data_IF_938644995868
#
_entry.id   IF_938644995868
#
_cell.length_a   1.000
_cell.length_b   1.000
_cell.length_c   1.000
_cell.angle_alpha   90.00
_cell.angle_beta   90.00
_cell.angle_gamma   90.00
#
_symmetry.space_group_name_H-M   'P 1'
#
loop_
_entity.id
_entity.type
_entity.pdbx_description
1 polymer ?
#
# COMPACT_ATOMS: atom_id res chain seq x y z
N UNK A 1 15.50 15.21 -0.46
CA UNK A 1 15.21 14.02 0.67
C UNK A 1 13.61 13.81 0.14
N UNK A 2 13.60 12.19 -0.53
CA UNK A 2 12.19 12.04 -1.38
C UNK A 2 11.32 11.85 0.47
N UNK A 3 10.60 12.20 0.79
CA UNK A 3 9.62 11.18 2.09
C UNK A 3 9.20 10.08 1.09
N UNK A 4 9.04 9.18 1.55
CA UNK A 4 8.94 7.73 1.17
C UNK A 4 9.54 6.78 0.12
N UNK A 5 10.63 7.46 -0.04
CA UNK A 5 12.04 6.82 -1.12
C UNK A 5 11.76 5.45 -1.16
N UNK A 6 12.18 4.88 -0.27
CA UNK A 6 12.17 3.68 -0.68
C UNK A 6 11.10 2.78 -1.49
N UNK A 7 9.63 3.21 -1.32
CA UNK A 7 8.45 2.71 -1.55
C UNK A 7 8.41 3.27 -3.31
N UNK A 8 8.55 4.47 -3.71
CA UNK A 8 9.22 4.55 -5.02
C UNK A 8 10.07 4.19 -5.59
N UNK A 9 11.24 3.59 -5.06
CA UNK A 9 12.14 2.95 -5.37
C UNK A 9 11.47 1.47 -6.09
N UNK A 10 10.68 0.45 -5.17
CA UNK A 10 10.32 -0.68 -5.23
C UNK A 10 9.28 -0.24 -6.77
N UNK A 11 8.39 0.92 -6.40
CA UNK A 11 7.72 1.07 -7.80
C UNK A 11 8.39 1.56 -9.40
N UNK A 12 9.52 2.18 -9.36
CA UNK A 12 10.06 2.31 -10.11
C UNK A 12 10.73 1.29 -10.66
N UNK A 13 11.03 0.16 -10.12
CA UNK A 13 11.60 -1.33 -10.32
C UNK A 13 10.12 -1.98 -11.27
N UNK A 14 8.95 -2.30 -10.57
CA UNK A 14 8.04 -2.63 -10.85
C UNK A 14 7.11 -1.93 -12.14
N UNK A 15 7.55 -1.09 -12.40
CA UNK A 15 6.91 -0.45 -13.31
C UNK A 15 5.75 0.41 -13.49
N UNK A 16 5.61 1.00 -12.23
CA UNK A 16 4.46 1.78 -12.06
C UNK A 16 4.77 3.11 -11.42
N UNK A 17 6.34 3.74 -11.69
CA UNK A 17 6.38 4.60 -11.45
C UNK A 17 7.93 5.25 -12.04
N UNK A 18 7.63 6.66 -12.99
CA UNK A 18 8.49 6.52 -13.81
C UNK A 18 9.46 7.58 -13.10
N UNK A 19 11.19 6.82 -13.05
CA UNK A 19 12.04 7.87 -12.37
C UNK A 19 12.03 9.46 -12.89
N UNK A 20 11.89 10.38 -11.98
CA UNK A 20 12.01 12.20 -12.64
C UNK A 20 13.61 12.44 -13.51
N UNK A 21 14.57 11.72 -12.96
CA UNK A 21 15.81 11.93 -14.10
C UNK A 21 15.84 11.44 -15.41
N UNK A 22 15.31 10.48 -15.50
CA UNK A 22 14.87 10.15 -17.36
C UNK A 22 13.98 11.08 -17.95
N UNK A 23 14.78 11.97 -18.08
CA UNK A 23 13.70 13.27 -18.88
C UNK A 23 14.12 13.22 -20.91
N UNK A 24 14.75 12.38 -21.16
CA UNK A 24 14.60 12.07 -22.39
C UNK A 24 13.09 11.56 -23.31
N UNK A 25 12.97 11.46 -24.28
CA UNK A 25 11.72 11.04 -25.21
C UNK A 25 11.76 9.51 -24.97
N UNK A 26 13.21 9.07 -25.40
CA UNK A 26 13.42 7.72 -25.60
C UNK A 26 12.81 7.02 -24.54
N UNK A 27 13.61 7.82 -23.05
CA UNK A 27 13.64 6.81 -21.88
C UNK A 27 11.69 7.09 -21.19
N UNK A 28 11.44 8.01 -21.67
CA UNK A 28 9.65 7.91 -21.13
C UNK A 28 9.22 7.11 -21.71
N UNK A 29 8.95 6.77 -22.86
CA UNK A 29 8.46 5.74 -24.07
C UNK A 29 8.72 4.22 -23.29
N UNK A 30 10.18 4.45 -23.28
CA UNK A 30 10.45 2.46 -23.01
C UNK A 30 9.09 2.70 -21.48
N UNK A 31 9.76 3.25 -20.55
CA UNK A 31 9.21 3.37 -19.34
C UNK A 31 8.11 3.07 -19.56
N UNK A 32 7.11 4.39 -20.53
CA UNK A 32 5.65 3.84 -20.69
C UNK A 32 5.21 2.46 -21.47
N UNK A 33 6.24 1.67 -22.11
CA UNK A 33 5.65 0.11 -22.52
C UNK A 33 6.05 -0.71 -21.50
N UNK A 34 6.99 -0.02 -20.78
CA UNK A 34 7.18 -1.44 -19.54
C UNK A 34 6.11 -1.48 -18.55
N UNK A 35 5.70 -0.25 -18.35
CA UNK A 35 4.29 0.13 -17.05
C UNK A 35 3.12 -0.62 -17.97
N UNK A 36 2.65 -0.10 -19.29
CA UNK A 36 1.83 -0.80 -20.07
C UNK A 36 1.98 -2.77 -19.64
N UNK A 37 3.31 -3.39 -20.35
CA UNK A 37 3.69 -4.36 -20.33
C UNK A 37 2.76 -5.22 -19.15
N UNK A 38 3.20 -4.80 -17.69
CA UNK A 38 3.12 -4.94 -16.24
C UNK A 38 1.73 -5.18 -16.01
N UNK A 39 1.27 -4.04 -16.45
CA UNK A 39 -0.48 -4.19 -16.56
C UNK A 39 -1.01 -4.65 -17.19
N UNK A 40 -0.72 -5.14 -18.54
CA UNK A 40 -1.27 -6.07 -19.16
C UNK A 40 -0.87 -7.58 -19.28
N UNK A 41 -0.12 -7.71 -18.46
CA UNK A 41 -0.19 -9.23 -17.50
C UNK A 41 -0.43 -9.57 -16.55
N UNK A 42 -0.41 -8.68 -15.64
CA UNK A 42 -1.66 -8.65 -14.43
C UNK A 42 -3.16 -8.84 -15.05
N UNK A 43 -3.76 -8.10 -16.18
CA UNK A 43 -4.81 -8.48 -16.65
C UNK A 43 -5.10 -9.62 -17.43
N UNK A 44 -4.27 -10.19 -17.83
CA UNK A 44 -4.14 -11.04 -18.65
C UNK A 44 -4.19 -12.67 -17.73
N UNK A 45 -3.48 -12.17 -16.69
CA UNK A 45 -3.32 -13.26 -15.26
C UNK A 45 -4.69 -13.46 -14.66
N UNK A 46 -5.35 -12.32 -14.45
CA UNK A 46 -7.08 -12.27 -13.69
C UNK A 46 -7.65 -12.81 -14.88
N UNK A 47 -7.66 -12.38 -16.12
CA UNK A 47 -9.01 -12.94 -16.90
C UNK A 47 -8.80 -14.57 -17.01
N UNK A 48 -7.19 -15.05 -17.17
CA UNK A 48 -6.95 -16.66 -17.75
C UNK A 48 -7.35 -17.59 -16.29
N UNK A 49 -7.46 -16.77 -15.09
CA UNK A 49 -7.67 -17.51 -13.95
C UNK A 49 -9.39 -17.62 -13.70
N UNK A 50 -9.86 -16.37 -13.94
CA UNK A 50 -11.43 -16.00 -14.22
C UNK A 50 -11.63 -17.54 -15.17
N UNK A 51 -11.00 -17.73 -16.00
CA UNK A 51 -11.72 -18.69 -16.63
C UNK A 51 -11.91 -20.20 -16.61
N UNK A 52 -10.71 -20.36 -15.86
CA UNK A 52 -10.55 -21.87 -15.32
C UNK A 52 -11.31 -21.96 -14.24
N UNK A 53 -11.13 -21.04 -13.34
CA UNK A 53 -12.71 -21.11 -12.14
C UNK A 53 -14.11 -21.35 -13.10
N UNK A 54 -14.32 -21.14 -14.39
CA UNK A 54 -15.90 -20.98 -14.67
C UNK A 54 -15.86 -22.80 -15.82
N UNK A 55 -14.41 -22.46 -16.46
CA UNK A 55 -14.55 -23.71 -17.52
C UNK A 55 -14.61 -24.67 -16.97
N UNK A 56 -13.00 -24.93 -16.19
CA UNK A 56 -12.50 -26.37 -15.40
C UNK A 56 -12.39 -27.11 -13.96
N UNK A 57 -12.86 -26.12 -12.93
CA UNK A 57 -12.71 -25.87 -11.80
C UNK A 57 -14.26 -27.24 -11.75
N UNK A 58 -13.47 -28.75 -11.52
CA UNK A 58 -14.62 -29.61 -11.09
C UNK A 58 -14.34 -30.30 -9.59
N UNK A 59 -13.40 -29.72 -8.89
CA UNK A 59 -13.36 -29.73 -7.28
C UNK A 59 -12.97 -28.87 -6.62
N UNK A 60 -13.41 -29.35 -5.14
CA UNK A 60 -13.69 -28.01 -3.91
C UNK A 60 -12.26 -27.50 -3.46
N UNK A 61 -11.20 -28.80 -3.76
CA UNK A 61 -9.83 -27.85 -3.48
C UNK A 61 -9.40 -26.93 -4.57
N UNK A 62 -9.33 -27.38 -5.83
CA UNK A 62 -8.74 -26.51 -7.01
C UNK A 62 -9.31 -25.43 -7.15
N UNK A 63 -10.81 -25.54 -6.76
CA UNK A 63 -11.51 -24.14 -6.75
C UNK A 63 -11.45 -23.03 -5.67
N UNK A 64 -11.06 -23.20 -4.41
CA UNK A 64 -10.50 -22.50 -3.11
C UNK A 64 -8.69 -22.25 -3.68
N UNK A 65 -8.21 -22.74 -3.60
CA UNK A 65 -6.75 -22.12 -3.95
C UNK A 65 -7.03 -21.68 -5.49
N UNK A 66 -7.57 -21.67 -6.16
CA UNK A 66 -7.45 -20.81 -7.60
C UNK A 66 -8.60 -19.44 -7.37
N UNK A 67 -9.79 -19.69 -6.67
CA UNK A 67 -10.55 -18.34 -5.63
C UNK A 67 -9.26 -17.52 -5.06
N UNK A 68 -8.79 -18.31 -4.35
CA UNK A 68 -7.76 -17.24 -3.62
C UNK A 68 -6.93 -16.18 -4.34
N UNK A 69 -6.11 -16.95 -5.03
CA UNK A 69 -5.33 -16.65 -5.78
C UNK A 69 -6.14 -15.68 -6.90
N UNK A 70 -7.06 -15.74 -7.43
CA UNK A 70 -7.89 -14.59 -8.13
C UNK A 70 -8.29 -13.41 -7.43
N UNK A 71 -8.56 -13.48 -6.31
CA UNK A 71 -9.51 -12.37 -5.29
C UNK A 71 -7.92 -11.61 -4.86
N UNK A 72 -6.81 -12.61 -4.91
CA UNK A 72 -5.62 -11.37 -4.99
C UNK A 72 -5.15 -10.94 -5.98
N UNK A 73 -5.23 -11.28 -7.17
CA UNK A 73 -4.83 -10.66 -8.50
C UNK A 73 -5.59 -9.35 -8.52
N UNK A 74 -7.40 -9.77 -8.14
CA UNK A 74 -8.03 -8.31 -8.44
C UNK A 74 -7.93 -7.51 -7.62
N UNK A 75 -7.47 -7.80 -6.39
CA UNK A 75 -6.91 -6.77 -5.71
C UNK A 75 -5.71 -5.97 -6.08
N UNK A 76 -4.88 -6.65 -6.44
CA UNK A 76 -3.33 -6.26 -7.02
C UNK A 76 -3.75 -5.42 -8.39
N UNK A 77 -4.46 -5.80 -9.23
CA UNK A 77 -4.83 -5.16 -10.53
C UNK A 77 -5.55 -3.86 -10.00
N UNK A 78 -6.87 -3.86 -8.68
CA UNK A 78 -6.98 -2.17 -8.61
C UNK A 78 -6.21 -1.62 -8.02
N UNK A 79 -5.22 -2.06 -6.90
CA UNK A 79 -4.02 -1.12 -6.44
C UNK A 79 -3.31 -0.43 -7.68
N UNK A 80 -2.90 -0.99 -8.60
CA UNK A 80 -2.15 -1.26 -9.69
C UNK A 80 -2.52 0.19 -10.45
N UNK A 81 -4.05 -0.14 -10.82
CA UNK A 81 -4.66 0.53 -11.85
C UNK A 81 -4.89 2.17 -11.18
N UNK A 82 -5.28 1.95 -10.00
CA UNK A 82 -5.31 2.83 -9.26
C UNK A 82 -3.75 3.93 -9.19
N UNK A 83 -3.18 3.18 -8.83
CA UNK A 83 -2.01 4.25 -8.81
C UNK A 83 -1.05 5.00 -10.07
N UNK A 84 -1.63 3.99 -10.89
CA UNK A 84 -1.32 4.63 -12.57
C UNK A 84 -1.94 5.90 -13.04
N UNK A 85 -3.28 5.68 -12.74
CA UNK A 85 -5.10 6.77 -13.07
C UNK A 85 -4.19 8.13 -11.85
N UNK A 86 -4.60 7.59 -10.65
CA UNK A 86 -4.21 8.55 -9.73
C UNK A 86 -2.88 9.04 -9.32
N UNK A 87 -2.01 9.00 -10.55
CA UNK A 87 -0.39 9.72 -10.35
C UNK A 87 -0.27 10.78 -9.98
N UNK A 88 -0.86 11.53 -10.50
CA UNK A 88 -0.61 13.39 -10.26
C UNK A 88 -0.97 13.65 -9.06
N UNK A 89 -2.41 13.30 -8.89
CA UNK A 89 -2.75 13.45 -7.59
C UNK A 89 -2.07 12.74 -5.96
N UNK A 90 -1.16 11.47 -6.09
CA UNK A 90 -0.18 11.16 -5.34
C UNK A 90 0.87 11.87 -5.34
N UNK A 91 1.27 12.40 -6.45
CA UNK A 91 2.47 13.50 -6.41
C UNK A 91 2.26 14.52 -5.71
N UNK A 92 1.17 15.12 -6.23
CA UNK A 92 0.49 16.32 -5.27
C UNK A 92 0.55 16.34 -3.77
N UNK A 93 0.19 15.23 -3.22
CA UNK A 93 0.10 14.54 -1.52
C UNK A 93 1.38 14.94 -1.40
N UNK A 94 2.26 13.95 -2.10
CA UNK A 94 4.12 13.98 -1.47
C UNK A 94 4.64 15.23 -1.51
N UNK A 95 4.32 16.10 -2.63
CA UNK A 95 4.90 17.42 -2.51
C UNK A 95 4.51 18.41 -1.69
N UNK A 96 3.06 18.08 -1.21
CA UNK A 96 2.20 19.76 -0.49
C UNK A 96 3.25 18.89 1.12
N UNK A 97 3.52 17.84 1.04
CA UNK A 97 3.93 17.41 2.91
C UNK A 97 5.70 18.13 2.57
N UNK A 98 6.30 18.83 1.37
CA UNK A 98 6.93 19.62 1.50
C UNK A 98 7.00 20.99 1.06
N UNK A 99 6.15 21.45 1.80
CA UNK A 99 5.28 22.78 1.21
C UNK A 99 4.89 23.23 2.37
N UNK A 100 4.75 24.94 2.89
CA UNK A 100 4.49 25.58 3.96
C UNK A 100 2.92 24.97 3.61
N UNK A 101 2.14 24.68 4.29
CA UNK A 101 2.01 24.95 6.28
C UNK A 101 2.81 23.34 6.47
N UNK A 102 2.85 22.67 5.81
CA UNK A 102 3.25 21.00 6.06
C UNK A 102 4.54 20.80 6.64
N UNK A 103 6.04 21.92 6.11
CA UNK A 103 7.21 22.13 6.09
C UNK A 103 7.13 22.19 8.00
N UNK A 104 7.96 21.97 9.24
CA UNK A 104 9.00 21.94 10.03
C UNK A 104 9.42 23.10 9.91
N UNK A 105 9.59 23.82 11.20
CA UNK A 105 9.46 25.26 11.19
C UNK A 105 10.58 25.21 12.45
N UNK A 106 10.95 24.40 13.53
CA UNK A 106 11.65 24.49 14.78
C UNK A 106 12.10 22.86 15.10
N UNK A 107 13.17 22.69 15.81
CA UNK A 107 13.76 21.59 16.05
C UNK A 107 12.91 20.38 16.57
N UNK A 108 11.40 20.63 17.28
CA UNK A 108 10.59 20.00 18.07
C UNK A 108 9.72 19.28 16.57
N UNK A 109 9.52 20.10 15.31
CA UNK A 109 8.73 19.65 14.86
C UNK A 109 9.36 18.58 13.50
N UNK A 110 11.17 18.88 13.63
CA UNK A 110 11.96 18.55 12.97
C UNK A 110 11.60 16.91 13.67
N UNK A 111 11.98 16.81 15.07
CA UNK A 111 12.15 15.62 15.52
C UNK A 111 10.82 14.71 15.71
N UNK A 112 9.68 15.22 15.56
CA UNK A 112 8.43 15.11 15.31
C UNK A 112 8.48 13.97 14.11
N UNK A 113 8.86 14.97 12.98
CA UNK A 113 8.35 14.42 11.67
C UNK A 113 9.48 13.12 11.31
N UNK A 114 10.77 13.01 11.87
CA UNK A 114 12.06 12.00 11.83
C UNK A 114 11.69 11.10 12.16
N UNK A 115 10.46 10.87 13.44
CA UNK A 115 10.35 10.34 14.90
C UNK A 115 9.67 8.94 14.08
N UNK A 116 8.25 9.75 12.82
CA UNK A 116 7.30 9.06 12.07
C UNK A 116 7.74 8.32 11.07
N UNK A 117 8.65 9.10 10.26
CA UNK A 117 9.99 9.09 8.85
C UNK A 117 10.64 7.42 9.27
N UNK A 118 11.50 7.47 9.98
CA UNK A 118 11.86 6.29 11.01
C UNK A 118 11.37 4.84 11.07
N UNK A 119 10.30 5.11 11.87
CA UNK A 119 9.19 4.33 12.07
C UNK A 119 8.15 4.15 11.23
N UNK A 120 7.86 4.30 9.87
CA UNK A 120 6.77 4.04 8.74
C UNK A 120 8.36 3.12 8.37
N UNK A 121 10.00 3.71 7.72
CA UNK A 121 11.06 2.96 7.26
C UNK A 121 11.39 1.86 7.87
N UNK A 122 11.04 1.42 9.27
CA UNK A 122 10.87 0.57 9.99
C UNK A 122 9.78 -0.38 9.52
N UNK A 123 8.86 -0.36 9.21
CA UNK A 123 7.82 -1.18 9.18
C UNK A 123 7.73 -1.80 7.96
N UNK A 124 8.52 -1.08 7.12
CA UNK A 124 8.52 -0.95 5.46
C UNK A 124 9.37 -1.99 5.17
N UNK A 125 10.32 -1.96 5.97
CA UNK A 125 11.74 -2.78 6.08
C UNK A 125 11.79 -4.07 6.63
N UNK A 126 11.06 -4.61 7.68
CA UNK A 126 9.99 -5.59 8.11
C UNK A 126 9.32 -6.13 7.19
N UNK A 127 8.36 -5.89 6.55
CA UNK A 127 7.12 -5.93 5.90
C UNK A 127 8.14 -6.37 4.13
N UNK A 128 9.11 -5.66 4.03
CA UNK A 128 9.54 -6.28 2.55
C UNK A 128 10.51 -7.63 2.81
N UNK A 129 10.97 -7.77 4.09
CA UNK A 129 11.38 -8.96 4.67
C UNK A 129 10.84 -10.26 4.38
N UNK A 130 9.55 -9.60 5.26
CA UNK A 130 8.35 -10.87 5.25
C UNK A 130 7.82 -11.29 3.85
N UNK A 131 7.50 -10.26 2.88
CA UNK A 131 7.36 -10.16 1.56
C UNK A 131 8.18 -11.02 0.73
N UNK A 132 9.58 -11.09 1.12
CA UNK A 132 10.68 -11.67 0.61
C UNK A 132 10.68 -13.33 0.47
N UNK A 133 10.20 -13.56 1.86
CA UNK A 133 10.34 -15.10 2.71
C UNK A 133 9.13 -15.89 1.52
N UNK A 134 7.48 -14.60 1.58
CA UNK A 134 6.51 -15.15 0.83
C UNK A 134 7.27 -15.27 -1.02
N UNK A 135 7.72 -14.55 -1.54
CA UNK A 135 8.02 -14.70 -2.64
C UNK A 135 9.19 -16.03 -2.90
N UNK A 136 9.82 -16.33 -2.03
CA UNK A 136 10.80 -17.39 -2.09
C UNK A 136 10.17 -18.46 -1.76
N UNK A 137 8.78 -18.58 -1.46
CA UNK A 137 7.88 -19.85 -1.28
C UNK A 137 7.16 -20.09 -2.02
N UNK A 138 6.57 -19.23 -2.71
CA UNK A 138 6.14 -19.04 -4.18
C UNK A 138 7.39 -19.63 -5.12
N UNK A 139 8.33 -18.84 -5.62
CA UNK A 139 9.16 -19.00 -6.49
C UNK A 139 9.55 -20.96 -6.62
N UNK A 140 9.78 -21.58 -5.43
CA UNK A 140 10.45 -22.40 -5.03
C UNK A 140 8.63 -23.47 -4.98
N UNK A 141 7.76 -23.24 -4.92
CA UNK A 141 6.71 -24.17 -5.65
C UNK A 141 6.51 -24.38 -6.95
N UNK A 142 6.40 -22.53 -7.28
CA UNK A 142 6.29 -22.64 -8.56
C UNK A 142 7.50 -24.32 -9.55
N UNK A 143 8.69 -23.70 -9.15
CA UNK A 143 9.63 -24.84 -9.54
C UNK A 143 9.40 -25.80 -9.81
N UNK A 144 8.47 -26.27 -8.60
CA UNK A 144 8.71 -27.71 -8.06
C UNK A 144 7.46 -28.13 -9.12
N UNK A 145 6.37 -27.17 -9.56
CA UNK A 145 5.36 -27.50 -10.49
C UNK A 145 5.87 -27.57 -11.60
N UNK A 146 6.97 -26.79 -12.45
CA UNK A 146 7.41 -26.58 -13.20
C UNK A 146 7.78 -28.27 -13.74
N UNK A 147 9.04 -28.99 -12.68
CA UNK A 147 9.32 -30.07 -12.65
C UNK A 147 8.62 -30.90 -13.09
N UNK A 148 7.21 -30.77 -12.40
CA UNK A 148 6.56 -32.03 -12.32
C UNK A 148 5.56 -32.40 -13.75
N UNK A 149 5.84 -30.91 -14.70
CA UNK A 149 5.18 -30.62 -15.83
C UNK A 149 4.09 -30.06 -15.77
N UNK A 150 3.59 -29.00 -14.62
CA UNK A 150 2.21 -28.46 -14.36
C UNK A 150 2.73 -26.89 -14.04
N UNK A 151 1.97 -25.94 -14.61
CA UNK A 151 2.12 -24.28 -14.70
C UNK A 151 2.34 -24.05 -13.33
N UNK A 152 3.33 -23.14 -13.10
CA UNK A 152 3.03 -22.79 -11.57
C UNK A 152 1.88 -22.26 -10.99
N UNK A 153 0.73 -21.78 -11.75
CA UNK A 153 -0.75 -21.65 -11.14
C UNK A 153 -1.44 -21.83 -12.40
N UNK A 154 -2.88 -22.04 -11.86
CA UNK A 154 -3.74 -22.66 -13.16
C UNK A 154 -4.23 -21.91 -13.78
N UNK A 155 -4.67 -21.54 -15.17
CA UNK A 155 -4.79 -20.76 -15.61
C UNK A 155 -5.34 -21.71 -16.84
N UNK A 156 -6.39 -20.87 -17.70
CA UNK A 156 -7.15 -21.80 -18.36
C UNK A 156 -6.40 -20.75 -20.21
N UNK A 157 -5.85 -21.55 -21.25
CA UNK A 157 -5.60 -20.76 -22.42
C UNK A 157 -6.28 -21.31 -23.70
N UNK A 158 -6.82 -20.32 -24.63
CA UNK A 158 -7.50 -20.61 -25.51
C UNK A 158 -6.46 -21.76 -26.72
N UNK A 159 -5.42 -21.88 -26.56
CA UNK A 159 -4.26 -22.53 -27.45
C UNK A 159 -3.71 -23.82 -26.28
N UNK A 160 -3.06 -24.61 -27.13
CA UNK A 160 -2.28 -25.95 -26.90
C UNK A 160 -0.97 -25.57 -26.14
N UNK A 161 -0.50 -25.75 -24.47
CA UNK A 161 0.58 -25.54 -24.19
C UNK A 161 1.44 -26.88 -23.38
N UNK A 162 1.24 -27.89 -24.38
CA UNK A 162 2.02 -28.95 -24.54
C UNK A 162 2.97 -29.23 -25.46
N UNK A 163 3.15 -27.93 -25.83
CA UNK A 163 4.66 -27.76 -27.06
C UNK A 163 5.05 -27.09 -26.02
N UNK A 164 7.17 -28.02 -25.75
CA UNK A 164 7.91 -27.34 -25.08
C UNK A 164 8.03 -25.90 -24.66
N UNK A 165 8.28 -25.30 -25.80
CA UNK A 165 8.07 -23.87 -25.72
C UNK A 165 7.90 -22.99 -25.30
N UNK A 166 5.90 -23.59 -25.50
CA UNK A 166 4.96 -22.20 -25.00
C UNK A 166 4.72 -22.55 -23.91
N UNK A 167 5.08 -23.97 -23.07
CA UNK A 167 5.03 -24.13 -21.32
C UNK A 167 5.91 -23.38 -20.88
N UNK A 168 7.54 -23.53 -21.16
CA UNK A 168 8.61 -22.63 -20.68
C UNK A 168 7.95 -20.97 -20.43
N UNK A 169 8.20 -20.47 -21.69
CA UNK A 169 7.53 -18.96 -22.16
C UNK A 169 6.23 -18.62 -20.92
N UNK A 170 5.22 -19.39 -20.86
CA UNK A 170 4.25 -19.15 -20.02
C UNK A 170 4.31 -19.27 -18.47
N UNK A 171 5.28 -20.31 -18.40
CA UNK A 171 5.96 -20.20 -16.84
C UNK A 171 6.70 -19.64 -16.33
N UNK A 172 7.58 -18.52 -17.34
CA UNK A 172 8.45 -17.66 -16.74
C UNK A 172 7.50 -16.28 -17.09
N UNK A 173 6.78 -16.34 -17.57
CA UNK A 173 5.64 -15.18 -17.76
C UNK A 173 5.01 -15.04 -16.24
N UNK A 174 4.66 -16.27 -15.60
CA UNK A 174 3.36 -16.10 -14.87
C UNK A 174 4.75 -15.95 -13.13
N UNK A 175 5.60 -16.43 -13.57
CA UNK A 175 6.18 -16.01 -12.07
C UNK A 175 6.85 -14.67 -12.19
N UNK A 176 7.41 -14.24 -13.08
CA UNK A 176 8.00 -12.89 -13.22
C UNK A 176 6.62 -11.45 -12.52
N UNK A 177 5.19 -12.07 -13.49
CA UNK A 177 4.14 -11.44 -13.11
C UNK A 177 3.70 -11.51 -11.39
N UNK A 178 3.64 -12.99 -11.37
CA UNK A 178 3.53 -13.08 -9.61
C UNK A 178 4.50 -12.15 -8.68
N UNK A 179 5.91 -12.21 -9.08
CA UNK A 179 6.87 -11.58 -8.75
C UNK A 179 6.33 -9.83 -8.65
N UNK A 180 6.01 -9.38 -9.65
CA UNK A 180 6.29 -7.81 -9.62
C UNK A 180 4.53 -7.60 -8.84
N UNK A 181 3.65 -8.56 -9.12
CA UNK A 181 2.30 -7.91 -8.71
C UNK A 181 2.27 -7.96 -6.89
N UNK A 182 3.16 -9.00 -6.21
CA UNK A 182 3.35 -9.12 -4.56
C UNK A 182 4.39 -7.55 -4.58
N UNK A 183 4.97 -7.06 -5.44
CA UNK A 183 5.80 -6.21 -4.90
C UNK A 183 5.15 -4.64 -5.03
N UNK A 184 4.26 -4.41 -5.97
CA UNK A 184 2.98 -3.69 -6.18
C UNK A 184 2.02 -3.81 -5.19
N UNK A 185 1.44 -5.15 -4.94
CA UNK A 185 0.83 -5.17 -3.64
C UNK A 185 1.36 -4.61 -2.27
N UNK A 186 2.72 -4.78 -1.86
CA UNK A 186 3.45 -4.64 -0.39
C UNK A 186 3.27 -3.02 -0.54
N UNK A 187 3.75 -2.34 -1.86
CA UNK A 187 3.86 -1.06 -2.05
C UNK A 187 3.18 -0.01 -2.09
N UNK A 188 2.14 -0.53 -2.57
CA UNK A 188 0.81 -0.03 -2.31
C UNK A 188 0.15 0.31 -1.04
N UNK A 189 0.16 -1.14 -0.35
CA UNK A 189 -0.70 -0.81 1.17
C UNK A 189 0.82 -0.01 2.04
N UNK A 190 2.05 0.59 1.90
CA UNK A 190 3.04 0.84 2.41
C UNK A 190 2.86 2.33 2.26
N UNK A 191 2.55 3.15 0.73
CA UNK A 191 2.33 3.71 0.53
C UNK A 191 0.80 4.90 1.38
N UNK A 192 -0.03 3.66 1.28
CA UNK A 192 -1.72 4.32 2.21
C UNK A 192 -1.17 4.01 3.50
N UNK A 193 -0.68 3.44 3.89
CA UNK A 193 -0.05 3.20 5.34
C UNK A 193 0.73 5.02 5.69
N UNK A 194 2.31 4.83 4.88
CA UNK A 194 2.57 6.46 5.08
C UNK A 194 1.99 7.57 5.15
N UNK A 195 1.12 7.59 4.10
CA UNK A 195 0.47 8.67 3.95
C UNK A 195 -0.30 8.98 5.25
N UNK A 196 -1.13 7.94 5.56
CA UNK A 196 -1.68 7.72 7.19
C UNK A 196 -0.83 8.52 8.24
N UNK A 197 0.06 7.31 8.64
CA UNK A 197 1.31 8.04 9.07
C UNK A 197 1.53 9.78 9.44
N UNK A 198 1.88 10.32 7.71
CA UNK A 198 2.07 11.72 7.64
C UNK A 198 1.05 12.70 8.34
N UNK A 199 -0.37 12.22 8.47
CA UNK A 199 -1.27 12.72 8.45
C UNK A 199 -1.28 12.91 9.95
N UNK A 200 -0.59 11.61 10.65
CA UNK A 200 -0.43 11.84 12.02
C UNK A 200 0.35 12.64 12.72
N UNK A 201 1.74 12.85 11.91
CA UNK A 201 2.65 13.24 12.13
C UNK A 201 2.47 14.92 12.13
N UNK A 202 1.73 15.07 11.37
CA UNK A 202 1.03 16.30 10.94
C UNK A 202 0.34 17.38 12.08
N UNK A 203 -0.70 16.29 12.50
CA UNK A 203 -1.59 16.55 13.48
C UNK A 203 -0.85 16.70 15.08
N UNK A 204 0.21 15.97 15.00
CA UNK A 204 1.57 16.24 16.37
C UNK A 204 2.00 17.52 16.26
N UNK A 205 2.39 17.79 14.69
CA UNK A 205 2.97 18.91 14.71
C UNK A 205 1.86 20.06 15.18
N UNK A 206 0.48 19.90 14.56
CA UNK A 206 -0.12 20.92 14.98
C UNK A 206 -0.71 21.31 16.25
N UNK A 207 -0.72 20.32 17.09
CA UNK A 207 -0.95 19.94 18.37
C UNK A 207 0.43 20.97 18.84
N UNK A 208 1.20 20.60 18.38
CA UNK A 208 2.63 21.55 19.31
C UNK A 208 2.69 22.69 19.16
N UNK A 209 2.17 23.16 17.76
CA UNK A 209 2.06 24.82 17.27
C UNK A 209 1.14 25.31 18.59
N UNK A 210 -0.11 24.36 18.40
CA UNK A 210 -1.33 24.98 19.48
C UNK A 210 -0.61 25.65 20.62
N UNK A 211 0.15 24.46 21.27
CA UNK A 211 0.68 24.55 22.75
C UNK A 211 1.45 25.78 22.97
N UNK A 212 2.42 26.25 21.86
CA UNK A 212 3.70 27.24 22.05
C UNK A 212 2.74 28.56 21.87
N UNK A 213 1.59 28.13 20.85
CA UNK A 213 0.94 29.36 20.66
C UNK A 213 -0.14 29.99 21.93
N UNK A 214 -0.85 28.90 23.10
CA UNK A 214 -1.37 28.98 24.15
C UNK A 214 0.00 30.04 25.37
N UNK A 215 0.91 28.96 25.12
CA UNK A 215 1.78 29.72 26.11
C UNK A 215 2.70 30.73 25.65
N UNK A 216 3.06 31.08 24.57
CA UNK A 216 3.40 32.70 24.15
C UNK A 216 1.88 34.02 24.74
N UNK A 217 0.30 33.01 24.29
CA UNK A 217 -0.63 33.96 25.25
C UNK A 217 -0.70 34.34 26.50
N UNK A 218 -0.58 33.23 26.96
CA UNK A 218 -0.55 33.47 28.64
C UNK A 218 0.46 34.03 29.69
N UNK A 219 1.99 33.77 29.23
CA UNK A 219 3.05 34.62 29.39
C UNK A 219 3.02 35.82 28.75
N UNK A 220 2.46 36.56 27.88
CA UNK A 220 2.26 37.66 27.98
C UNK A 220 1.24 38.76 28.51
N UNK A 221 0.43 37.90 28.75
CA UNK A 221 -1.04 38.17 29.61
C UNK A 221 -0.31 38.43 31.13
N UNK A 222 0.51 37.66 31.75
CA UNK A 222 1.19 38.20 32.88
C UNK A 222 2.03 39.10 32.82
N UNK A 223 2.61 39.40 31.64
CA UNK A 223 3.68 40.29 31.92
C UNK A 223 3.22 41.94 32.18
N UNK A 224 1.35 41.76 31.75
CA UNK A 224 1.00 43.42 31.18
C UNK A 224 1.34 43.49 29.92
N UNK A 225 1.97 43.45 29.34
CA UNK A 225 2.46 43.54 27.95
C UNK A 225 1.03 44.04 27.06
N UNK A 226 1.06 45.25 26.55
CA UNK A 226 -0.24 45.60 25.62
C UNK A 226 -0.13 44.58 24.57
N UNK A 227 -1.43 44.03 24.61
CA UNK A 227 -1.40 43.28 23.45
C UNK A 227 -1.62 43.70 22.14
N UNK A 228 -0.28 43.19 20.92
CA UNK A 228 -0.54 43.90 20.04
C UNK A 228 -1.53 42.30 19.61
N UNK A 229 -3.41 42.36 19.56
CA UNK A 229 -4.00 41.99 19.31
C UNK A 229 -3.86 41.47 17.82
N UNK A 230 -3.21 42.24 16.84
CA UNK A 230 -2.86 41.56 15.62
C UNK A 230 -1.69 40.32 15.65
N UNK A 231 -1.13 40.21 16.11
CA UNK A 231 -0.25 39.19 16.24
C UNK A 231 -0.39 38.41 17.24
N UNK A 232 -1.84 38.26 17.83
CA UNK A 232 -2.68 37.03 18.63
C UNK A 232 -3.52 36.16 17.28
N UNK A 233 -4.00 37.19 16.44
CA UNK A 233 -5.08 37.01 15.25
C UNK A 233 -4.27 36.13 14.82
N UNK A 234 -3.03 36.56 13.52
CA UNK A 234 -2.01 36.14 13.09
C UNK A 234 -2.01 34.75 13.20
N UNK A 235 -1.10 34.48 14.41
CA UNK A 235 -1.08 33.00 14.91
C UNK A 235 -2.48 32.50 14.77
N UNK A 236 -3.68 32.83 15.16
CA UNK A 236 -4.74 31.23 14.93
C UNK A 236 -5.00 31.59 13.78
N UNK A 237 -4.89 32.43 13.21
CA UNK A 237 -5.34 32.11 11.82
C UNK A 237 -4.22 31.07 10.97
N UNK A 238 -3.18 30.95 11.08
CA UNK A 238 -2.16 30.10 10.94
C UNK A 238 -2.32 28.70 11.57
N UNK A 239 -3.10 28.66 12.44
CA UNK A 239 -3.23 27.49 13.58
C UNK A 239 -4.92 26.75 12.47
N UNK A 240 -5.78 27.92 12.03
CA UNK A 240 -6.32 27.44 11.67
C UNK A 240 -6.55 27.18 10.26
N UNK A 241 -5.47 27.49 9.58
CA UNK A 241 -4.97 27.50 8.19
C UNK A 241 -4.20 26.29 7.79
N UNK A 242 -3.41 25.67 8.73
CA UNK A 242 -2.59 24.51 9.00
C UNK A 242 -3.51 23.18 9.38
N UNK A 243 -4.79 23.32 10.04
CA UNK A 243 -5.82 22.68 10.49
C UNK A 243 -6.66 21.90 9.29
N UNK A 244 -6.66 23.07 8.85
CA UNK A 244 -7.71 22.71 7.42
C UNK A 244 -7.23 22.16 6.53
N UNK A 245 -5.71 22.56 6.01
CA UNK A 245 -5.13 22.02 5.18
C UNK A 245 -4.46 20.63 5.51
N UNK A 246 -4.99 20.05 6.50
CA UNK A 246 -4.67 18.45 7.46
C UNK A 246 -5.52 17.96 6.45
N UNK A 247 -6.83 18.58 7.30
CA UNK A 247 -8.25 17.87 6.88
C UNK A 247 -8.29 17.40 5.55
N UNK A 248 -7.98 19.03 4.54
CA UNK A 248 -8.09 18.38 2.83
C UNK A 248 -6.99 17.31 2.62
N UNK A 249 -6.17 17.34 2.89
CA UNK A 249 -4.83 16.48 3.05
C UNK A 249 -5.33 15.18 3.06
N UNK A 250 -6.25 14.98 4.18
CA UNK A 250 -6.42 13.60 4.44
C UNK A 250 -7.90 13.49 3.79
N UNK A 251 -8.85 14.21 3.75
CA UNK A 251 -9.57 14.50 2.47
C UNK A 251 -9.19 13.47 1.50
N UNK A 252 -8.17 13.82 0.76
CA UNK A 252 -7.76 13.54 -0.79
C UNK A 252 -6.87 12.56 -0.27
N UNK A 253 -6.66 11.82 0.58
CA UNK A 253 -5.75 10.76 0.85
C UNK A 253 -7.13 9.47 0.65
N UNK A 254 -7.92 9.59 1.16
CA UNK A 254 -9.50 9.06 1.04
C UNK A 254 -9.56 9.07 0.07
N UNK A 255 -9.98 10.46 -0.66
CA UNK A 255 -10.44 9.80 -2.21
C UNK A 255 -9.54 8.98 -3.34
N UNK A 256 -8.67 9.38 -2.70
CA UNK A 256 -7.83 8.37 -3.83
C UNK A 256 -7.87 6.89 -3.87
N UNK A 257 -7.42 6.96 -2.21
CA UNK A 257 -7.45 5.23 -2.17
C UNK A 257 -8.76 4.56 -1.59
N UNK A 258 -9.77 5.06 -1.55
CA UNK A 258 -11.42 4.45 -1.13
C UNK A 258 -11.56 3.22 -1.47
N UNK A 259 -11.23 3.40 -3.49
CA UNK A 259 -11.98 2.23 -3.98
C UNK A 259 -10.71 0.88 -3.67
N UNK A 260 -9.74 1.24 -3.18
CA UNK A 260 -8.21 0.31 -3.13
C UNK A 260 -8.87 -0.71 -1.92
N UNK A 261 -9.40 0.69 -0.99
CA UNK A 261 -9.51 0.02 0.70
C UNK A 261 -10.81 -0.96 0.46
N UNK A 262 -12.12 -0.79 -0.26
CA UNK A 262 -13.51 -1.17 -0.31
C UNK A 262 -12.69 -2.64 -0.99
N UNK A 263 -12.23 -2.63 -2.52
CA UNK A 263 -11.82 -3.97 -2.83
C UNK A 263 -10.76 -4.66 -1.52
N UNK A 264 -9.94 -4.28 -1.02
CA UNK A 264 -8.91 -4.74 -0.08
C UNK A 264 -10.42 -5.89 1.00
N UNK A 265 -10.86 -4.80 1.49
CA UNK A 265 -11.64 -5.66 2.71
C UNK A 265 -12.15 -6.61 2.00
N UNK A 266 -13.34 -6.39 1.02
CA UNK A 266 -14.07 -7.49 0.83
C UNK A 266 -12.86 -8.79 -0.13
N UNK A 267 -12.07 -8.77 -0.57
CA UNK A 267 -11.07 -9.75 -1.02
C UNK A 267 -10.69 -10.30 0.42
N UNK A 268 -10.12 -9.63 1.56
CA UNK A 268 -9.90 -9.60 2.24
C UNK A 268 -10.65 -11.06 3.14
N UNK A 269 -11.90 -10.13 3.57
CA UNK A 269 -13.12 -10.92 3.91
C UNK A 269 -13.25 -12.31 3.30
N UNK A 270 -13.45 -12.78 2.04
CA UNK A 270 -13.56 -14.27 1.22
C UNK A 270 -12.14 -14.58 1.46
N UNK A 271 -11.30 -14.35 1.31
CA UNK A 271 -10.12 -14.83 1.40
C UNK A 271 -10.07 -16.01 2.80
N UNK A 272 -9.84 -14.99 3.66
CA UNK A 272 -9.66 -15.11 5.11
C UNK A 272 -11.08 -16.60 5.42
N UNK A 273 -11.75 -15.85 4.84
CA UNK A 273 -13.20 -17.50 5.19
C UNK A 273 -13.11 -18.37 4.60
N UNK A 274 -12.35 -18.47 3.38
CA UNK A 274 -11.66 -19.66 2.23
C UNK A 274 -10.79 -19.81 3.27
N UNK A 275 -9.88 -19.24 3.67
CA UNK A 275 -8.60 -19.92 4.24
C UNK A 275 -8.89 -21.00 5.68
N UNK A 276 -9.52 -20.31 6.69
CA UNK A 276 -10.60 -20.68 7.70
C UNK A 276 -10.52 -22.26 7.43
N UNK A 277 -11.85 -22.12 6.57
CA UNK A 277 -12.87 -23.05 6.33
C UNK A 277 -11.62 -24.11 5.21
N UNK A 278 -10.53 -23.50 4.99
CA UNK A 278 -9.74 -24.92 4.49
C UNK A 278 -8.60 -25.41 5.18
N UNK A 279 -8.44 -24.55 6.31
CA UNK A 279 -7.67 -25.06 7.84
C UNK A 279 -8.24 -25.86 8.70
N UNK A 280 -9.59 -25.43 8.53
CA UNK A 280 -10.29 -26.87 9.52
C UNK A 280 -10.47 -28.46 8.93
N UNK A 281 -10.29 -28.42 7.56
CA UNK A 281 -10.79 -29.62 6.97
C UNK A 281 -9.50 -30.78 6.84
N UNK A 282 -8.28 -29.63 6.43
CA UNK A 282 -7.08 -30.48 6.01
C UNK A 282 -6.31 -30.12 7.03
N UNK A 283 -6.31 -30.43 8.34
CA UNK A 283 -5.50 -30.33 9.83
C UNK A 283 -4.80 -31.08 9.92
N UNK A 284 -5.18 -32.43 9.19
CA UNK A 284 -4.30 -33.37 9.42
C UNK A 284 -3.19 -33.67 7.71
N UNK A 285 -2.93 -32.86 6.68
CA UNK A 285 -2.36 -32.47 6.26
C UNK A 285 -1.54 -31.57 6.09
N UNK A 286 0.04 -31.36 7.10
CA UNK A 286 0.33 -30.66 7.79
C UNK A 286 1.04 -30.04 6.51
N UNK A 287 1.59 -29.99 5.17
CA UNK A 287 2.23 -29.14 4.36
C UNK A 287 1.13 -28.09 4.22
N UNK A 288 -0.13 -28.88 3.60
CA UNK A 288 -1.32 -27.77 3.06
C UNK A 288 -1.26 -26.80 3.98
N UNK A 289 -1.84 -27.26 5.16
CA UNK A 289 -2.19 -26.89 7.04
C UNK A 289 -0.96 -25.53 6.58
N UNK A 290 0.14 -25.63 6.68
CA UNK A 290 1.00 -24.80 6.77
C UNK A 290 1.32 -24.04 5.74
N UNK A 291 0.93 -23.74 4.62
CA UNK A 291 0.55 -22.79 3.18
C UNK A 291 -0.47 -21.93 3.63
N UNK A 292 -1.67 -22.37 3.81
CA UNK A 292 -2.96 -21.76 4.11
C UNK A 292 -3.06 -20.90 5.98
N UNK A 293 -1.62 -21.63 6.58
CA UNK A 293 -1.65 -21.00 7.87
C UNK A 293 -0.67 -19.58 7.65
N UNK A 294 0.23 -19.41 6.96
CA UNK A 294 1.04 -18.98 6.31
C UNK A 294 0.82 -17.36 5.86
N UNK A 295 -0.29 -18.47 5.03
CA UNK A 295 -1.23 -17.32 3.75
C UNK A 295 -2.22 -16.21 4.52
N UNK A 296 -2.91 -17.18 5.54
CA UNK A 296 -3.50 -16.58 6.47
C UNK A 296 -3.24 -15.23 7.23
N UNK A 297 -1.94 -15.70 7.93
CA UNK A 297 -0.99 -14.77 8.41
C UNK A 297 -0.97 -13.10 7.93
N UNK A 298 -0.11 -13.48 6.73
CA UNK A 298 -0.20 -12.74 5.54
C UNK A 298 -1.15 -11.53 5.20
N UNK A 299 -2.62 -12.20 5.40
CA UNK A 299 -3.72 -11.32 5.21
C UNK A 299 -4.23 -10.46 6.23
N UNK A 300 -3.99 -11.08 7.35
CA UNK A 300 -4.39 -10.62 8.47
C UNK A 300 -3.31 -9.49 8.64
N UNK A 301 -2.16 -9.62 8.74
CA UNK A 301 -1.18 -8.60 8.44
C UNK A 301 -1.63 -7.64 7.89
N UNK A 302 -2.08 -7.79 6.58
CA UNK A 302 -2.45 -6.51 5.75
C UNK A 302 -3.72 -6.23 6.18
N UNK A 303 -4.65 -6.52 6.32
CA UNK A 303 -5.93 -6.06 7.52
C UNK A 303 -5.22 -4.87 8.65
N UNK A 304 -4.15 -6.16 9.15
CA UNK A 304 -3.77 -4.93 10.22
C UNK A 304 -3.37 -4.10 9.97
N UNK A 305 -2.28 -3.43 9.27
CA UNK A 305 -1.88 -2.72 8.87
C UNK A 305 -2.46 -1.13 8.51
N UNK A 306 -3.65 -1.28 7.69
CA UNK A 306 -4.71 -0.54 6.99
C UNK A 306 -5.59 -0.19 8.46
N UNK A 307 -6.14 -1.17 9.21
CA UNK A 307 -7.17 -0.95 10.36
C UNK A 307 -6.42 -0.03 11.20
N UNK A 308 -5.00 -0.45 11.54
CA UNK A 308 -3.95 0.35 12.78
C UNK A 308 -3.69 1.85 12.07
N UNK A 309 -3.56 1.84 11.30
CA UNK A 309 -2.50 3.10 10.59
C UNK A 309 -3.76 3.99 10.76
N UNK A 310 -5.22 4.00 10.14
CA UNK A 310 -6.33 4.46 10.29
C UNK A 310 -7.10 4.55 11.88
N UNK A 311 -6.67 3.56 12.71
CA UNK A 311 -7.09 4.09 13.87
C UNK A 311 -6.14 5.04 14.88
N UNK A 312 -4.43 5.28 14.27
CA UNK A 312 -4.14 6.31 14.67
C UNK A 312 -4.29 7.80 14.40
N UNK A 313 -4.69 7.74 13.13
CA UNK A 313 -5.37 8.91 12.52
C UNK A 313 -6.55 9.27 13.28
N UNK A 314 -7.68 8.49 13.67
CA UNK A 314 -8.49 8.37 14.72
C UNK A 314 -7.99 9.32 15.90
N UNK A 315 -7.65 8.54 16.34
CA UNK A 315 -7.04 8.54 18.14
C UNK A 315 -6.42 10.18 18.02
N UNK A 316 -5.39 10.59 17.05
CA UNK A 316 -4.69 11.86 16.77
C UNK A 316 -5.81 12.87 16.65
N UNK A 317 -6.86 12.71 16.25
CA UNK A 317 -8.12 13.75 16.51
C UNK A 317 -8.61 13.56 17.44
N UNK A 318 -9.16 12.69 17.78
CA UNK A 318 -9.98 12.85 19.13
C UNK A 318 -9.51 13.25 20.34
N UNK A 319 -8.46 12.84 20.33
CA UNK A 319 -7.42 13.31 22.11
C UNK A 319 -7.21 14.59 21.78
N UNK A 320 -6.93 15.33 20.77
CA UNK A 320 -6.99 16.77 20.76
C UNK A 320 -8.66 17.05 21.00
N UNK A 321 -9.39 16.65 20.77
CA UNK A 321 -10.99 17.45 21.54
C UNK A 321 -11.34 16.22 22.74
N UNK A 322 -10.72 16.52 23.73
CA UNK A 322 -11.06 15.64 24.94
C UNK A 322 -12.28 16.10 25.55
N UNK A 323 -13.50 15.08 24.96
CA UNK A 323 -15.44 15.58 25.53
C UNK A 323 -15.04 15.58 26.70
N UNK A 324 -15.12 16.80 27.22
CA UNK A 324 -15.39 17.21 28.33
C UNK A 324 -17.06 17.34 28.91
#
# INVERSE_FOLDING_TARGET
MQILSLNFLIYNLCGMWRPNEWSSNSAKLLYNVFTFTVIFSEYFLLVTQFMDIVLIVDNIDDFATNTLMFLSIVAVCCKATIVVIRRNAIINLVKILMETPFKPRDEDEVAIKTKFEMFIRSCLIKNILLAMTSITGITIGSVVNIMQGYLPYRIWLPFNYSVPLAFWIISIHQVVTIILATMINVSTDFLIFGLFLHTCAQLEIFESRLHKLVIKKTIRCLENAVSSLNKDKIGISECIHHHLSIYKYAKTVNVIFNQVLFVQFVASILILCTCVYYLSINITELSRAATFFVYTIGMFVQVYIYCWSGNEVILKVTYQYPTN
#
